data_IF_953049954013
#
_entry.id   IF_953049954013
#
_cell.length_a   1.000
_cell.length_b   1.000
_cell.length_c   1.000
_cell.angle_alpha   90.00
_cell.angle_beta   90.00
_cell.angle_gamma   90.00
#
_symmetry.space_group_name_H-M   'P 1'
#
loop_
_entity.id
_entity.type
_entity.pdbx_description
1 polymer ?
#
# COMPACT_ATOMS: atom_id res chain seq x y z
N UNK A 1 -30.18 36.03 3.79
CA UNK A 1 -29.15 35.57 3.12
C UNK A 1 -28.18 34.81 4.31
N UNK A 2 -27.77 33.16 3.76
CA UNK A 2 -27.42 32.31 4.78
C UNK A 2 -26.32 31.94 4.11
N UNK A 3 -25.29 31.63 5.05
CA UNK A 3 -24.08 30.92 4.49
C UNK A 3 -23.05 30.78 3.18
N UNK A 4 -22.14 31.32 3.03
CA UNK A 4 -20.60 31.18 2.81
C UNK A 4 -20.47 30.12 2.98
N UNK A 5 -20.06 29.41 1.72
CA UNK A 5 -19.28 28.21 1.86
C UNK A 5 -17.71 28.28 1.81
N UNK A 6 -17.72 28.21 3.48
CA UNK A 6 -16.68 28.16 3.41
C UNK A 6 -15.50 26.97 3.41
N UNK A 7 -15.18 27.17 2.53
CA UNK A 7 -13.90 25.43 2.38
C UNK A 7 -12.80 25.74 3.23
N UNK A 8 -12.64 25.04 4.22
CA UNK A 8 -11.37 24.91 5.20
C UNK A 8 -10.50 24.73 4.46
N UNK A 9 -9.18 24.97 4.46
CA UNK A 9 -7.89 24.76 3.82
C UNK A 9 -7.51 23.78 4.24
N UNK A 10 -6.69 22.69 3.50
CA UNK A 10 -6.44 21.77 4.41
C UNK A 10 -4.71 22.07 4.89
N UNK A 11 -4.56 22.05 5.59
CA UNK A 11 -3.15 22.48 6.61
C UNK A 11 -2.37 21.55 7.08
N UNK A 12 -1.24 20.70 6.46
CA UNK A 12 -0.29 20.60 6.87
C UNK A 12 -0.33 19.15 7.03
N UNK A 13 -1.47 18.11 6.44
CA UNK A 13 -0.95 16.53 6.84
C UNK A 13 -1.84 15.95 5.19
N UNK A 14 -1.94 16.61 4.30
CA UNK A 14 -2.06 15.99 2.67
C UNK A 14 -1.29 15.01 2.82
N UNK A 15 0.31 14.85 3.49
CA UNK A 15 0.89 13.58 2.35
C UNK A 15 0.47 12.34 3.09
N UNK A 16 -0.44 12.34 4.78
CA UNK A 16 -1.09 10.86 5.22
C UNK A 16 -2.39 10.45 4.26
N UNK A 17 -2.39 11.52 3.81
CA UNK A 17 -4.36 11.37 3.07
C UNK A 17 -3.72 10.52 1.90
N UNK A 18 -2.64 10.35 1.13
CA UNK A 18 -1.85 9.77 0.17
C UNK A 18 -1.38 8.34 0.50
N UNK A 19 -1.90 7.48 1.31
CA UNK A 19 -1.08 6.16 1.94
C UNK A 19 -1.91 5.69 0.81
N UNK A 20 -1.46 5.11 0.10
CA UNK A 20 -2.22 4.52 -0.97
C UNK A 20 -0.92 2.98 -1.04
N UNK A 21 -2.11 1.50 -0.98
CA UNK A 21 -1.04 0.22 -1.37
C UNK A 21 -0.78 0.11 -3.07
N UNK A 22 0.13 -0.18 -2.87
CA UNK A 22 0.50 -0.54 -4.24
C UNK A 22 0.31 -2.25 -4.96
N UNK A 23 -0.94 -2.50 -5.57
CA UNK A 23 -1.10 -3.15 -5.67
C UNK A 23 -0.77 -3.96 -7.27
N UNK A 24 0.00 -5.21 -7.41
CA UNK A 24 0.75 -5.24 -8.96
C UNK A 24 -0.07 -5.28 -9.67
N UNK A 25 -0.26 -5.16 -10.62
CA UNK A 25 -1.41 -4.63 -12.22
C UNK A 25 -1.27 -6.48 -12.16
N UNK A 26 -0.36 -7.07 -12.33
CA UNK A 26 -0.55 -8.72 -11.91
C UNK A 26 -1.61 -9.34 -11.26
N UNK A 27 -1.36 -9.12 -10.73
CA UNK A 27 -2.39 -9.66 -9.51
C UNK A 27 -4.05 -9.12 -9.92
N UNK A 28 -4.26 -8.40 -10.54
CA UNK A 28 -5.88 -7.96 -11.10
C UNK A 28 -6.01 -8.47 -12.61
N UNK A 29 -4.82 -7.94 -13.30
CA UNK A 29 -5.00 -8.79 -14.78
C UNK A 29 -4.66 -9.65 -15.43
N UNK A 30 -4.23 -10.44 -14.34
CA UNK A 30 -3.54 -12.38 -15.06
C UNK A 30 -4.31 -13.02 -14.67
N UNK A 31 -4.42 -14.37 -15.65
CA UNK A 31 -5.42 -14.77 -15.93
C UNK A 31 -4.96 -16.80 -14.29
N UNK A 32 -3.78 -15.95 -14.03
CA UNK A 32 -3.28 -17.07 -13.15
C UNK A 32 -3.52 -16.69 -11.67
N UNK A 33 -4.47 -15.04 -11.31
CA UNK A 33 -4.77 -14.65 -10.20
C UNK A 33 -5.99 -14.31 -10.19
N UNK A 34 -6.59 -14.77 -11.32
CA UNK A 34 -7.69 -14.47 -11.38
C UNK A 34 -9.29 -15.47 -10.69
N UNK A 35 -8.43 -16.37 -9.66
CA UNK A 35 -9.01 -17.07 -8.81
C UNK A 35 -8.80 -16.47 -7.13
N UNK A 36 -7.51 -15.66 -7.07
CA UNK A 36 -7.94 -14.77 -5.83
C UNK A 36 -8.89 -14.52 -5.55
N UNK A 37 -9.23 -14.00 -4.28
CA UNK A 37 -9.74 -13.31 -3.97
C UNK A 37 -9.39 -11.70 -3.67
N UNK A 38 -10.01 -10.67 -3.75
CA UNK A 38 -9.52 -9.17 -3.65
C UNK A 38 -9.13 -8.70 -2.43
N UNK A 39 -9.44 -9.71 -1.67
CA UNK A 39 -8.75 -9.14 0.08
C UNK A 39 -6.95 -9.97 -0.29
N UNK A 40 -7.03 -11.13 -0.98
CA UNK A 40 -6.00 -11.79 -1.05
C UNK A 40 -4.82 -11.37 -1.54
N UNK A 41 -5.28 -10.33 -2.77
CA UNK A 41 -4.67 -9.15 -3.58
C UNK A 41 -4.34 -8.05 -2.62
N UNK A 42 -5.42 -7.69 -1.88
CA UNK A 42 -4.62 -6.59 -0.93
C UNK A 42 -4.08 -7.25 0.18
N UNK A 43 -4.27 -8.02 0.87
CA UNK A 43 -3.17 -8.61 1.74
C UNK A 43 -1.64 -8.82 1.08
N UNK A 44 -1.59 -9.15 -0.13
CA UNK A 44 0.04 -9.03 -0.93
C UNK A 44 0.42 -7.85 -0.67
N UNK A 45 -0.37 -6.98 -1.16
CA UNK A 45 -0.01 -5.43 -1.58
C UNK A 45 0.25 -4.43 -0.20
N UNK A 46 -0.08 -5.21 1.09
CA UNK A 46 0.16 -4.81 2.37
C UNK A 46 1.50 -5.08 2.65
N UNK A 47 1.60 -6.39 2.44
CA UNK A 47 2.80 -7.24 2.71
C UNK A 47 3.97 -7.01 2.23
N UNK A 48 4.36 -6.07 0.72
CA UNK A 48 5.14 -5.61 -0.19
C UNK A 48 5.37 -4.17 0.44
N UNK A 49 4.29 -3.32 1.09
CA UNK A 49 4.56 -2.32 1.85
C UNK A 49 5.62 -2.68 3.25
N UNK A 50 5.56 -4.05 3.94
CA UNK A 50 6.08 -4.22 5.06
C UNK A 50 7.26 -4.43 4.89
N UNK A 51 7.21 -5.28 3.48
CA UNK A 51 8.44 -5.50 3.08
C UNK A 51 9.48 -4.58 3.13
N UNK A 52 8.88 -3.43 2.05
CA UNK A 52 10.19 -2.32 1.63
C UNK A 52 10.52 -1.92 3.33
N UNK A 53 9.51 -1.88 4.17
CA UNK A 53 10.23 -1.72 5.60
C UNK A 53 11.06 -2.36 6.25
N UNK A 54 10.83 -3.85 5.87
CA UNK A 54 11.75 -5.10 6.62
C UNK A 54 13.16 -4.74 5.95
N UNK A 55 13.42 -4.34 4.44
CA UNK A 55 14.07 -3.88 3.45
C UNK A 55 15.13 -2.93 4.19
N UNK A 56 14.34 -1.82 4.58
CA UNK A 56 15.06 -0.47 5.19
C UNK A 56 15.59 -0.82 6.57
N UNK A 57 15.05 -1.60 6.89
CA UNK A 57 15.41 -2.15 8.55
C UNK A 57 16.48 -3.12 8.54
N UNK A 58 16.88 -3.78 7.56
CA UNK A 58 18.35 -4.91 7.08
C UNK A 58 17.91 -6.11 7.54
N UNK A 59 16.33 -6.26 7.46
CA UNK A 59 15.58 -7.90 7.49
C UNK A 59 16.41 -8.78 6.28
N UNK A 60 17.35 -8.98 6.01
CA UNK A 60 17.71 -10.06 4.96
C UNK A 60 18.65 -11.63 6.14
N UNK A 61 17.88 -12.45 4.76
CA UNK A 61 17.90 -13.54 5.18
C UNK A 61 19.97 -13.88 4.76
N UNK A 62 20.25 -15.14 4.95
CA UNK A 62 21.86 -15.83 4.44
C UNK A 62 22.27 -15.73 2.95
N UNK A 63 21.15 -15.58 2.24
CA UNK A 63 20.76 -15.48 0.38
C UNK A 63 20.41 -13.68 0.12
N UNK A 64 20.79 -12.82 0.99
CA UNK A 64 20.27 -11.51 0.80
C UNK A 64 18.82 -10.99 0.29
N UNK A 65 17.97 -12.46 0.85
CA UNK A 65 16.50 -11.58 0.37
C UNK A 65 15.84 -10.98 1.56
N UNK A 66 15.02 -10.49 1.47
CA UNK A 66 14.08 -9.59 2.35
C UNK A 66 12.90 -10.58 2.50
N UNK A 67 13.51 -10.90 3.88
CA UNK A 67 11.61 -11.45 4.78
C UNK A 67 11.24 -10.98 5.61
N UNK A 68 9.90 -10.49 6.02
CA UNK A 68 8.74 -10.34 6.61
C UNK A 68 9.17 -10.68 7.84
N UNK A 69 9.49 -10.06 9.06
CA UNK A 69 9.39 -10.63 10.49
C UNK A 69 8.24 -10.04 10.89
#
# INVERSE_FOLDING_TARGET
>A
MAAETSFDYYYGDESNQFSFYRIPRQLVTGDRFKRLSTDAKLLYGLLLDRMSLSAKNGWYDEQGRVYIY
#
